data_IF_366427245010
#
_entry.id   IF_366427245010
#
_cell.length_a   1.000
_cell.length_b   1.000
_cell.length_c   1.000
_cell.angle_alpha   90.00
_cell.angle_beta   90.00
_cell.angle_gamma   90.00
#
_symmetry.space_group_name_H-M   'P 1'
#
loop_
_entity.id
_entity.type
_entity.pdbx_description
1 polymer ?
#
# COMPACT_ATOMS: atom_id res chain seq x y z
N UNK A 1 -6.83 -3.14 -24.42
CA UNK A 1 -5.43 -3.14 -23.82
C UNK A 1 -6.18 -2.94 -22.23
N UNK A 2 -5.88 -4.47 -21.62
CA UNK A 2 -6.48 -4.72 -20.58
C UNK A 2 -5.84 -4.78 -19.23
N UNK A 3 -6.01 -3.79 -18.53
CA UNK A 3 -5.03 -3.43 -17.35
C UNK A 3 -4.62 -4.57 -16.41
N UNK A 4 -3.82 -5.03 -16.68
CA UNK A 4 -3.24 -6.52 -15.79
C UNK A 4 -3.60 -5.64 -14.27
N UNK A 5 -3.97 -6.68 -13.71
CA UNK A 5 -3.98 -6.62 -12.31
C UNK A 5 -2.85 -6.09 -11.70
N UNK A 6 -3.19 -4.76 -11.55
CA UNK A 6 -2.03 -4.19 -9.85
C UNK A 6 -2.06 -4.45 -9.10
N UNK A 7 -2.85 -5.62 -8.39
CA UNK A 7 -3.45 -6.33 -7.00
C UNK A 7 -2.29 -7.06 -6.40
N UNK A 8 -1.53 -7.60 -6.78
CA UNK A 8 -0.89 -8.38 -6.00
C UNK A 8 0.31 -7.39 -5.87
N UNK A 9 1.05 -6.28 -6.61
CA UNK A 9 2.11 -5.60 -6.76
C UNK A 9 2.09 -4.72 -5.32
N UNK A 10 0.79 -4.23 -5.73
CA UNK A 10 0.62 -3.01 -4.66
C UNK A 10 0.20 -3.66 -3.04
N UNK A 11 -0.03 -4.66 -3.06
CA UNK A 11 -1.10 -5.25 -1.41
C UNK A 11 0.47 -5.81 -1.00
N UNK A 12 1.97 -6.17 -1.84
CA UNK A 12 3.08 -6.71 -1.10
C UNK A 12 4.12 -4.97 -1.07
N UNK A 13 4.08 -3.93 -1.65
CA UNK A 13 4.70 -2.39 -1.73
C UNK A 13 3.47 -1.98 -0.19
N UNK A 14 2.41 -2.16 0.01
CA UNK A 14 1.15 -1.49 1.12
C UNK A 14 2.14 -2.20 2.23
N UNK A 15 1.91 -3.35 2.79
CA UNK A 15 2.90 -4.69 3.38
C UNK A 15 4.22 -4.28 3.57
N UNK A 16 4.99 -3.98 2.75
CA UNK A 16 6.31 -3.71 3.09
C UNK A 16 6.30 -2.44 3.90
N UNK A 17 5.95 -1.53 3.41
CA UNK A 17 5.43 0.41 3.82
C UNK A 17 4.80 0.13 4.71
N UNK A 18 3.93 -0.62 5.60
CA UNK A 18 3.42 -0.92 6.85
C UNK A 18 4.84 -1.66 7.61
N UNK A 19 5.49 -2.82 7.06
CA UNK A 19 6.40 -3.04 7.91
C UNK A 19 7.45 -2.18 8.03
N UNK A 20 8.13 -1.94 7.35
CA UNK A 20 9.28 -0.55 7.55
C UNK A 20 8.62 1.02 8.35
N UNK A 21 7.32 1.28 8.20
CA UNK A 21 6.70 2.15 9.47
C UNK A 21 6.22 2.07 11.09
N UNK A 22 5.83 0.92 10.83
CA UNK A 22 5.09 0.66 12.36
C UNK A 22 6.30 -0.29 12.92
N UNK A 23 6.86 -0.79 12.49
CA UNK A 23 7.94 -2.18 12.96
C UNK A 23 7.50 -3.21 13.32
N UNK A 24 6.19 -3.40 13.00
CA UNK A 24 5.18 -4.18 13.66
C UNK A 24 4.80 -5.62 13.23
N UNK A 25 4.61 -6.67 13.24
CA UNK A 25 4.29 -8.06 13.04
C UNK A 25 2.84 -7.76 12.26
N UNK A 26 3.09 -8.11 11.10
CA UNK A 26 1.62 -8.05 10.37
C UNK A 26 1.18 -9.52 10.29
N UNK A 27 -0.15 -9.37 10.55
CA UNK A 27 -0.99 -10.24 10.99
C UNK A 27 -2.39 -10.66 9.64
N UNK A 28 -2.31 -10.07 8.73
CA UNK A 28 -2.84 -9.89 7.07
C UNK A 28 -2.99 -8.97 6.64
N UNK A 29 -3.38 -8.81 5.57
CA UNK A 29 -3.93 -8.00 4.17
C UNK A 29 -4.83 -8.31 3.60
N UNK A 30 -5.57 -7.11 3.55
CA UNK A 30 -7.28 -7.56 3.01
C UNK A 30 -7.44 -6.38 1.96
N UNK A 31 -8.21 -6.69 1.05
CA UNK A 31 -8.78 -5.40 -0.13
C UNK A 31 -9.99 -5.11 0.74
N UNK A 32 -10.58 -3.75 1.45
CA UNK A 32 -12.07 -3.62 1.79
C UNK A 32 -11.99 -2.41 0.60
N UNK A 33 -13.49 -2.48 0.28
CA UNK A 33 -14.14 -1.41 -0.60
C UNK A 33 -14.24 -0.26 0.91
N UNK A 34 -14.00 1.13 -0.16
CA UNK A 34 -13.57 2.31 0.35
C UNK A 34 -14.24 3.39 -0.45
N UNK A 35 -15.09 4.00 -0.30
CA UNK A 35 -15.18 5.38 -1.19
C UNK A 35 -15.16 5.04 -2.88
N UNK A 36 -15.85 3.63 -3.03
CA UNK A 36 -16.29 3.44 -4.41
C UNK A 36 -14.71 2.99 -5.47
N UNK A 37 -13.53 2.58 -4.09
CA UNK A 37 -12.57 2.05 -4.58
C UNK A 37 -12.53 0.83 -3.60
N UNK A 38 -11.82 0.31 -4.05
CA UNK A 38 -10.48 -1.19 -3.21
C UNK A 38 -9.10 -0.67 -2.61
N UNK A 39 -9.19 -0.43 -1.37
CA UNK A 39 -7.99 0.18 -0.76
C UNK A 39 -7.14 -1.51 -0.57
N UNK A 40 -6.00 -1.50 0.20
CA UNK A 40 -5.71 -2.11 0.80
C UNK A 40 -5.40 -1.98 2.56
N UNK A 41 -6.30 -2.89 3.16
CA UNK A 41 -6.01 -3.03 4.38
C UNK A 41 -5.08 -3.92 5.33
N UNK A 42 -4.54 -3.27 6.55
CA UNK A 42 -3.33 -4.29 6.67
C UNK A 42 -3.69 -4.12 8.25
N UNK A 43 -3.52 -5.69 8.58
CA UNK A 43 -3.73 -5.36 10.46
C UNK A 43 -2.20 -6.44 10.63
N UNK A 44 -2.11 -5.56 11.30
CA UNK A 44 -0.12 -5.44 11.95
C UNK A 44 -0.18 -5.32 14.30
N UNK A 45 0.33 -5.81 14.37
CA UNK A 45 0.77 -6.11 15.75
C UNK A 45 1.93 -4.89 15.91
N UNK A 46 1.64 -4.18 16.93
CA UNK A 46 2.60 -3.31 17.17
C UNK A 46 3.30 -3.72 18.40
N UNK A 47 4.37 -3.16 18.38
CA UNK A 47 5.46 -3.51 19.70
C UNK A 47 4.70 -3.35 21.51
N UNK A 48 3.60 -2.71 21.19
CA UNK A 48 3.03 -2.91 22.75
C UNK A 48 2.21 -3.94 22.49
N UNK A 49 2.13 -4.91 21.46
CA UNK A 49 0.99 -6.60 21.39
C UNK A 49 0.00 -5.72 21.20
N UNK A 50 -0.25 -4.61 20.26
CA UNK A 50 -2.04 -4.40 20.37
C UNK A 50 -1.93 -4.24 18.74
N UNK A 51 -3.22 -4.98 18.42
CA UNK A 51 -3.50 -5.04 16.96
C UNK A 51 -4.21 -3.82 16.34
N UNK A 52 -3.82 -2.93 15.42
CA UNK A 52 -3.97 -2.08 14.78
C UNK A 52 -4.39 -2.47 13.48
N UNK A 53 -5.16 -1.56 12.35
CA UNK A 53 -5.11 -1.68 10.83
C UNK A 53 -4.37 0.04 10.64
N UNK A 54 -4.21 -0.46 9.36
CA UNK A 54 -3.64 0.81 8.28
C UNK A 54 -4.06 0.73 7.31
N UNK A 55 -5.15 1.25 7.01
CA UNK A 55 -5.27 1.62 5.78
C UNK A 55 -4.27 2.60 4.41
N UNK A 56 -3.46 1.39 3.66
CA UNK A 56 -2.85 1.96 2.21
C UNK A 56 -4.38 1.97 1.53
N UNK A 57 -4.22 3.65 0.54
CA UNK A 57 -5.42 3.59 -0.57
C UNK A 57 -4.49 3.09 -1.68
N UNK A 58 -3.60 2.48 -1.87
CA UNK A 58 -2.66 2.24 -2.87
C UNK A 58 -1.63 3.64 -3.58
N UNK A 59 -0.61 2.72 -4.01
CA UNK A 59 -0.12 3.73 -4.32
C UNK A 59 -1.40 5.12 -5.35
N UNK A 60 -1.09 6.39 -4.77
CA UNK A 60 -1.63 7.38 -5.42
C UNK A 60 -0.75 7.55 -6.43
N UNK A 61 -1.62 7.39 -7.82
CA UNK A 61 -0.73 8.06 -8.81
C UNK A 61 -0.21 9.07 -9.00
N UNK A 62 0.69 9.41 -7.82
CA UNK A 62 1.47 10.02 -8.64
C UNK A 62 1.73 10.13 -10.23
N UNK A 63 1.29 11.74 -10.73
CA UNK A 63 1.60 11.51 -12.26
C UNK A 63 3.05 11.09 -12.08
N UNK A 64 3.43 10.75 -13.48
CA UNK A 64 4.94 10.42 -13.48
C UNK A 64 5.72 12.18 -13.70
N UNK A 65 6.30 12.19 -12.48
CA UNK A 65 7.13 13.31 -12.81
C UNK A 65 8.31 13.21 -13.79
N UNK A 66 7.90 13.11 -15.35
CA UNK A 66 9.03 12.82 -16.23
C UNK A 66 9.25 14.32 -16.42
N UNK A 67 10.35 14.96 -15.49
CA UNK A 67 10.76 16.07 -15.60
C UNK A 67 12.05 16.38 -14.98
N UNK A 68 12.89 15.51 -15.93
CA UNK A 68 14.19 15.61 -15.30
C UNK A 68 15.00 14.39 -16.82
N UNK A 69 15.28 14.85 -18.16
CA UNK A 69 15.91 14.53 -19.55
C UNK A 69 15.74 16.07 -19.94
N UNK A 70 16.17 16.81 -19.73
CA UNK A 70 16.63 17.96 -20.55
C UNK A 70 17.93 18.38 -19.51
N UNK A 71 19.32 17.73 -20.31
CA UNK A 71 20.61 18.90 -20.94
C UNK A 71 21.57 17.80 -20.86
N UNK A 72 22.51 18.13 -22.05
CA UNK A 72 22.32 19.11 -23.53
C UNK A 72 23.02 18.06 -24.44
#
# INVERSE_FOLDING_TARGET
>A
MESRPQQPRSMSEAVRRVQRSTGGQILGAEQVPFEGRSITRIKYMDDHGRVRYMDDPGPVRAAPRRGDHGDP
#
